data_IF_900384035515
#
_entry.id   IF_900384035515
#
_cell.length_a   1.000
_cell.length_b   1.000
_cell.length_c   1.000
_cell.angle_alpha   90.00
_cell.angle_beta   90.00
_cell.angle_gamma   90.00
#
_symmetry.space_group_name_H-M   'P 1'
#
loop_
_entity.id
_entity.type
_entity.pdbx_description
1 polymer ?
#
# COMPACT_ATOMS: atom_id res chain seq x y z
N UNK A 1 -9.63 16.04 9.74
CA UNK A 1 -8.67 14.84 9.65
C UNK A 1 -7.46 15.16 9.21
N UNK A 2 -6.61 15.63 9.66
CA UNK A 2 -5.17 16.14 8.78
C UNK A 2 -4.92 14.78 7.64
N UNK A 3 -4.62 15.80 6.47
CA UNK A 3 -4.11 14.89 5.10
C UNK A 3 -2.85 15.34 4.48
N UNK A 4 -1.79 14.45 4.88
CA UNK A 4 -0.73 14.71 4.45
C UNK A 4 -0.63 13.89 3.19
N UNK A 5 -0.16 15.30 2.26
CA UNK A 5 -0.37 15.06 0.51
C UNK A 5 1.16 14.64 0.16
N UNK A 6 1.55 13.17 -0.88
CA UNK A 6 2.86 13.00 -1.15
C UNK A 6 3.43 14.38 -1.75
N UNK A 7 2.81 15.20 -2.21
CA UNK A 7 3.81 16.81 -3.08
C UNK A 7 4.25 17.03 -1.71
N UNK A 8 3.93 17.09 -1.02
CA UNK A 8 4.26 17.92 1.01
C UNK A 8 5.32 17.15 1.61
N UNK A 9 6.21 16.34 0.68
CA UNK A 9 6.88 15.51 1.56
C UNK A 9 7.99 15.50 0.68
N UNK A 10 9.81 15.70 1.47
CA UNK A 10 10.34 15.84 0.21
C UNK A 10 11.86 15.28 0.77
N UNK A 11 11.37 13.47 -0.07
CA UNK A 11 13.04 13.01 0.83
C UNK A 11 14.08 12.67 0.23
N UNK A 12 15.53 12.53 1.07
CA UNK A 12 16.76 12.40 0.68
C UNK A 12 17.41 14.12 1.17
N UNK A 13 16.70 15.00 1.58
CA UNK A 13 17.16 16.23 1.93
C UNK A 13 18.48 16.45 2.95
N UNK A 14 18.98 17.17 2.99
CA UNK A 14 20.57 17.58 3.92
C UNK A 14 20.34 18.91 4.51
N UNK A 15 20.55 18.69 5.46
CA UNK A 15 20.61 19.86 6.28
C UNK A 15 22.15 19.51 6.99
N UNK A 16 23.21 20.56 7.28
CA UNK A 16 24.40 20.81 8.23
C UNK A 16 23.87 21.16 9.51
N UNK A 17 22.98 21.59 9.65
CA UNK A 17 22.53 21.81 10.81
C UNK A 17 21.04 21.75 11.01
N UNK A 18 20.58 21.88 12.89
CA UNK A 18 19.03 22.42 13.08
C UNK A 18 18.51 23.71 12.40
N UNK A 19 19.25 24.68 12.11
CA UNK A 19 18.99 25.80 11.94
C UNK A 19 18.64 25.90 10.16
N UNK A 20 19.28 25.04 9.67
CA UNK A 20 19.34 24.90 8.12
C UNK A 20 17.97 24.38 7.46
N UNK A 21 17.42 22.72 8.56
CA UNK A 21 16.36 22.64 8.28
C UNK A 21 15.38 23.16 8.73
N UNK A 22 15.14 23.92 9.80
CA UNK A 22 14.40 24.36 9.75
C UNK A 22 14.01 25.93 8.78
N UNK A 23 15.08 26.45 8.15
CA UNK A 23 14.74 27.48 7.41
C UNK A 23 14.56 26.31 5.91
N UNK A 24 14.71 25.36 5.41
CA UNK A 24 14.52 24.62 4.51
C UNK A 24 12.33 24.41 4.54
N UNK A 25 12.37 23.61 5.86
CA UNK A 25 10.98 23.45 6.03
C UNK A 25 10.34 24.64 6.00
N UNK A 26 10.79 26.13 6.62
CA UNK A 26 10.29 27.29 6.48
C UNK A 26 9.66 27.62 5.18
N UNK A 27 10.98 27.49 4.27
CA UNK A 27 10.76 28.56 3.13
C UNK A 27 9.97 27.34 2.31
N UNK A 28 9.52 26.05 2.93
CA UNK A 28 8.89 24.99 1.72
C UNK A 28 7.27 25.48 1.99
N UNK A 29 7.24 26.02 3.25
CA UNK A 29 5.53 26.53 3.61
C UNK A 29 5.45 27.80 3.71
N UNK A 30 6.69 28.21 3.33
CA UNK A 30 6.54 29.41 2.28
C UNK A 30 5.94 29.57 0.57
N UNK A 31 6.47 28.89 0.30
CA UNK A 31 6.33 28.36 -1.24
C UNK A 31 4.63 28.05 -1.35
N UNK A 32 4.51 26.22 -0.64
CA UNK A 32 2.93 26.17 -0.79
C UNK A 32 2.48 27.33 -0.20
N UNK A 33 2.42 28.71 -0.44
CA UNK A 33 1.40 29.41 0.59
C UNK A 33 1.08 29.44 1.64
N UNK A 34 1.23 28.81 2.88
CA UNK A 34 1.04 28.12 4.05
C UNK A 34 1.31 29.88 5.23
N UNK A 35 2.44 30.54 4.87
CA UNK A 35 2.88 31.01 5.46
C UNK A 35 3.32 32.10 5.19
N UNK A 36 3.71 33.42 5.57
CA UNK A 36 4.51 34.49 5.01
C UNK A 36 5.56 34.46 5.47
N UNK A 37 7.05 35.01 4.48
CA UNK A 37 8.30 35.01 4.84
C UNK A 37 8.47 34.92 5.78
N UNK A 38 8.32 35.93 6.88
CA UNK A 38 8.65 35.93 8.12
C UNK A 38 8.62 35.35 9.35
N UNK A 39 7.40 33.90 8.84
CA UNK A 39 7.06 33.06 9.44
C UNK A 39 8.47 31.99 10.13
N UNK A 40 9.49 31.46 9.56
CA UNK A 40 11.05 31.70 9.62
C UNK A 40 11.38 31.72 11.11
N UNK A 41 11.12 33.04 11.76
CA UNK A 41 11.35 33.75 12.72
C UNK A 41 11.05 33.40 13.99
N UNK A 42 9.70 33.19 13.48
CA UNK A 42 8.74 32.30 14.86
C UNK A 42 9.35 31.01 14.86
N UNK A 43 9.61 29.83 14.07
CA UNK A 43 10.42 29.06 13.86
C UNK A 43 11.45 29.05 14.91
N UNK A 44 12.32 29.70 14.46
CA UNK A 44 13.76 29.16 15.20
C UNK A 44 13.95 30.39 16.69
N UNK A 45 12.68 31.09 16.78
CA UNK A 45 12.08 31.52 17.92
C UNK A 45 11.93 30.61 18.80
N UNK A 46 10.55 29.54 18.37
CA UNK A 46 10.35 28.43 19.10
C UNK A 46 11.41 27.27 19.62
N UNK A 47 12.07 26.96 18.75
CA UNK A 47 13.00 25.94 18.40
C UNK A 47 14.06 26.12 19.56
N UNK A 48 14.41 27.88 19.97
CA UNK A 48 15.52 28.23 21.13
C UNK A 48 14.52 28.11 22.69
N UNK A 49 13.39 28.19 22.87
CA UNK A 49 12.15 28.05 24.01
C UNK A 49 12.50 26.76 24.43
N UNK A 50 12.70 25.46 23.43
CA UNK A 50 12.71 24.05 24.09
C UNK A 50 12.36 23.62 22.84
N UNK A 51 13.80 22.74 22.99
CA UNK A 51 13.71 21.33 21.61
C UNK A 51 12.38 21.18 21.27
N UNK A 52 12.03 21.18 19.41
CA UNK A 52 11.23 20.80 19.08
C UNK A 52 11.06 19.26 18.76
N UNK A 53 12.29 18.44 19.24
CA UNK A 53 12.29 17.09 18.65
C UNK A 53 11.12 16.20 19.58
N UNK A 54 10.99 15.39 19.27
CA UNK A 54 9.73 14.14 19.61
C UNK A 54 9.55 12.91 20.16
N UNK A 55 11.02 12.15 19.61
CA UNK A 55 11.28 11.02 19.62
C UNK A 55 11.69 10.33 18.45
N UNK A 56 12.03 9.26 18.10
CA UNK A 56 12.18 8.20 17.21
C UNK A 56 12.85 8.78 15.94
N UNK A 57 13.66 10.14 16.03
CA UNK A 57 14.36 10.93 15.01
C UNK A 57 12.96 11.63 14.54
N UNK A 58 12.28 11.91 14.99
CA UNK A 58 11.21 12.95 14.45
C UNK A 58 11.44 14.24 15.18
N UNK A 59 11.26 15.44 14.64
CA UNK A 59 11.40 16.91 15.07
C UNK A 59 10.18 17.66 14.33
N UNK A 60 9.21 18.19 15.34
CA UNK A 60 8.02 19.00 14.39
C UNK A 60 8.32 20.64 14.80
N UNK A 61 9.33 21.20 14.23
CA UNK A 61 9.61 22.70 14.10
C UNK A 61 7.88 23.30 13.67
N UNK A 62 7.48 24.80 14.27
CA UNK A 62 6.19 25.67 14.30
C UNK A 62 6.88 26.52 14.71
N UNK A 63 5.89 27.46 14.03
CA UNK A 63 6.17 29.01 14.77
C UNK A 63 5.48 29.01 16.26
N UNK A 64 6.14 30.18 16.63
CA UNK A 64 5.50 30.86 18.32
C UNK A 64 3.53 31.59 17.84
N UNK A 65 3.30 31.44 19.13
CA UNK A 65 2.06 32.32 18.90
C UNK A 65 2.09 33.50 18.90
N UNK A 66 2.94 34.54 18.83
CA UNK A 66 3.16 35.60 18.28
C UNK A 66 3.50 36.02 16.32
N UNK A 67 3.68 34.88 16.01
CA UNK A 67 3.27 34.86 14.60
C UNK A 67 2.48 34.31 13.63
N UNK A 68 1.31 33.41 15.18
CA UNK A 68 0.34 33.37 14.27
C UNK A 68 -0.82 34.28 12.94
N UNK A 69 -0.55 35.59 13.01
CA UNK A 69 -0.57 36.35 12.31
C UNK A 69 -0.52 36.08 10.74
N UNK A 70 0.76 35.38 10.77
CA UNK A 70 1.91 35.07 9.98
C UNK A 70 1.46 33.60 9.16
N UNK A 71 0.45 33.04 9.73
CA UNK A 71 -0.25 31.87 8.79
C UNK A 71 -1.10 31.94 8.15
N UNK A 72 -1.33 32.00 6.15
CA UNK A 72 -1.87 31.79 5.88
C UNK A 72 -3.19 31.18 5.74
N UNK A 73 -2.38 29.70 5.54
CA UNK A 73 -3.48 28.79 5.78
C UNK A 73 -2.78 27.41 6.39
N UNK A 74 -3.51 26.66 6.91
CA UNK A 74 -2.71 25.43 8.19
C UNK A 74 -2.81 24.24 6.57
N UNK A 75 -1.26 24.04 6.97
CA UNK A 75 -0.23 23.09 6.11
C UNK A 75 0.93 22.92 6.45
N UNK A 76 0.87 21.83 6.58
CA UNK A 76 2.73 20.83 7.07
C UNK A 76 3.45 20.61 5.51
N UNK A 77 4.33 20.65 5.67
CA UNK A 77 5.84 20.21 4.59
C UNK A 77 6.78 19.06 5.84
N UNK A 78 6.89 17.81 5.22
CA UNK A 78 8.00 16.78 5.86
C UNK A 78 9.21 16.91 4.64
N UNK A 79 10.36 17.37 5.69
CA UNK A 79 11.43 16.63 5.08
C UNK A 79 12.36 15.31 5.79
N UNK A 80 13.03 14.94 4.87
CA UNK A 80 13.40 13.39 5.81
C UNK A 80 14.87 14.07 5.36
N UNK A 81 15.69 13.50 6.11
CA UNK A 81 17.34 14.06 6.17
C UNK A 81 17.86 12.25 6.67
N UNK A 82 18.36 11.59 5.72
CA UNK A 82 18.76 10.28 5.34
C UNK A 82 20.08 10.34 6.41
N UNK A 83 21.02 11.34 6.48
CA UNK A 83 22.24 11.58 7.41
C UNK A 83 22.13 11.72 8.54
N UNK A 84 20.50 12.25 8.94
CA UNK A 84 20.27 13.44 10.30
C UNK A 84 21.07 14.25 10.23
N UNK A 85 20.00 15.10 11.31
CA UNK A 85 20.47 16.12 11.61
C UNK A 85 20.46 16.44 13.21
N UNK A 86 21.87 17.02 13.93
CA UNK A 86 21.36 17.24 15.34
C UNK A 86 20.58 18.06 15.86
N UNK A 87 19.35 17.71 16.33
CA UNK A 87 18.86 18.51 16.65
C UNK A 87 18.33 18.93 18.37
N UNK A 88 19.75 18.48 18.95
CA UNK A 88 19.94 18.67 20.21
C UNK A 88 20.17 17.99 21.80
N UNK A 89 20.92 17.91 22.15
CA UNK A 89 21.10 17.12 23.49
C UNK A 89 22.10 15.84 22.88
N UNK A 90 22.29 15.63 22.10
CA UNK A 90 22.53 14.37 21.27
C UNK A 90 21.56 13.67 20.76
N UNK A 91 20.50 14.28 20.50
CA UNK A 91 19.42 13.36 19.25
C UNK A 91 19.25 14.08 18.37
N UNK A 92 19.12 12.97 17.15
CA UNK A 92 19.17 13.24 15.70
C UNK A 92 17.68 13.40 15.00
N UNK A 93 17.46 13.79 14.20
CA UNK A 93 15.78 13.84 13.54
C UNK A 93 16.38 13.41 12.34
N UNK A 94 16.02 12.66 11.32
CA UNK A 94 15.99 12.12 10.74
C UNK A 94 14.65 12.98 9.49
N UNK A 95 13.26 12.63 10.05
CA UNK A 95 12.26 13.90 9.88
C UNK A 95 12.35 15.08 10.19
N UNK A 96 11.93 16.21 9.65
CA UNK A 96 10.83 17.52 10.25
C UNK A 96 9.84 17.80 9.65
N UNK A 97 9.19 17.87 10.72
CA UNK A 97 7.67 17.72 9.98
C UNK A 97 7.21 19.76 10.14
N UNK A 98 7.34 20.35 9.57
CA UNK A 98 6.90 21.43 9.68
C UNK A 98 5.47 22.04 9.87
N UNK A 99 4.94 22.54 10.81
CA UNK A 99 3.96 23.30 10.74
C UNK A 99 3.22 24.08 10.58
N UNK A 100 2.42 24.71 9.44
CA UNK A 100 1.70 25.97 9.88
C UNK A 100 0.71 25.80 10.18
N UNK A 101 0.03 26.62 11.21
CA UNK A 101 -1.03 26.18 12.22
C UNK A 101 -1.38 27.49 12.80
N UNK A 102 -2.32 28.38 12.81
CA UNK A 102 -3.31 29.25 13.49
C UNK A 102 -3.58 29.12 14.87
N UNK A 103 -3.92 27.96 15.50
CA UNK A 103 -4.69 27.23 16.51
C UNK A 103 -3.78 26.10 16.92
N UNK A 104 -4.17 25.31 17.76
CA UNK A 104 -3.59 23.95 18.48
C UNK A 104 -4.00 22.56 17.08
N UNK A 105 -4.00 22.96 15.96
CA UNK A 105 -3.96 22.07 15.14
C UNK A 105 -2.78 20.83 15.42
N UNK A 106 -1.39 21.45 15.97
CA UNK A 106 -0.24 20.74 15.39
C UNK A 106 -0.47 19.57 16.74
N UNK A 107 -1.26 19.42 17.87
CA UNK A 107 -2.12 18.75 18.59
C UNK A 107 -2.71 17.33 18.38
N UNK A 108 -3.33 18.04 17.22
CA UNK A 108 -4.18 16.50 16.32
C UNK A 108 -2.93 16.09 15.45
N UNK A 109 -2.05 16.33 14.96
CA UNK A 109 -0.84 15.92 14.09
C UNK A 109 -0.21 14.85 15.04
N UNK A 110 0.36 15.61 16.69
CA UNK A 110 0.70 14.84 17.49
C UNK A 110 0.00 13.53 17.73
N UNK A 111 -1.34 13.73 17.94
CA UNK A 111 -2.17 12.55 17.74
C UNK A 111 -2.16 11.15 17.39
N UNK A 112 -1.69 11.67 15.72
CA UNK A 112 -1.36 10.55 14.52
C UNK A 112 -0.35 9.76 14.76
N UNK A 113 1.03 10.98 15.16
CA UNK A 113 1.97 10.15 15.11
C UNK A 113 2.30 9.63 16.45
N UNK A 114 1.05 9.42 17.31
CA UNK A 114 1.85 8.64 18.97
C UNK A 114 2.15 6.75 18.55
N UNK A 115 1.41 6.84 17.25
CA UNK A 115 2.00 5.22 17.01
C UNK A 115 3.52 5.29 16.76
N UNK A 116 3.81 5.99 15.49
CA UNK A 116 5.16 6.54 15.49
C UNK A 116 6.32 6.17 16.25
N UNK A 117 5.85 7.58 17.28
CA UNK A 117 6.47 7.39 18.59
C UNK A 117 6.55 6.44 19.50
N UNK A 118 5.60 5.50 19.69
CA UNK A 118 6.03 4.30 20.73
C UNK A 118 6.66 3.14 20.14
N UNK A 119 7.28 3.11 18.82
CA UNK A 119 8.20 2.31 18.01
C UNK A 119 9.40 2.71 17.60
N UNK A 120 10.34 1.66 18.64
CA UNK A 120 11.42 2.30 17.80
C UNK A 120 12.16 2.21 16.81
N UNK A 121 11.33 0.94 16.07
CA UNK A 121 11.91 0.62 14.85
C UNK A 121 11.59 1.21 13.63
N UNK A 122 10.81 2.46 13.42
CA UNK A 122 10.13 3.22 12.75
C UNK A 122 11.28 4.25 12.75
N UNK A 123 12.14 4.97 13.65
CA UNK A 123 13.21 5.53 13.03
C UNK A 123 14.38 5.09 12.23
N UNK A 124 14.92 3.53 11.66
CA UNK A 124 15.24 3.39 11.02
C UNK A 124 14.69 2.84 9.86
N UNK A 125 13.17 2.98 9.78
CA UNK A 125 12.56 3.03 8.59
C UNK A 125 12.46 4.28 7.83
N UNK A 126 12.17 5.40 8.78
CA UNK A 126 12.31 6.84 8.49
C UNK A 126 13.65 7.30 7.27
N UNK A 127 14.75 6.53 8.09
CA UNK A 127 15.98 6.89 7.86
C UNK A 127 15.71 6.25 6.31
N UNK A 128 15.78 5.31 6.20
CA UNK A 128 15.80 4.24 5.10
C UNK A 128 14.86 4.55 4.12
N UNK A 129 13.99 4.87 4.35
CA UNK A 129 12.87 5.46 3.16
C UNK A 129 13.23 6.04 1.79
N UNK A 130 13.00 5.93 0.81
CA UNK A 130 13.28 6.08 -0.14
C UNK A 130 12.48 7.03 -1.44
N UNK A 131 11.33 6.73 -1.15
CA UNK A 131 9.91 7.50 -1.85
C UNK A 131 9.10 8.88 -0.39
N UNK A 132 8.82 9.50 -1.25
CA UNK A 132 7.31 10.10 -0.28
C UNK A 132 6.38 9.25 -0.21
N UNK A 133 5.66 8.35 -0.90
CA UNK A 133 4.95 7.34 -0.50
C UNK A 133 4.92 6.48 0.95
N UNK A 134 6.55 5.74 0.90
CA UNK A 134 6.73 5.19 1.94
C UNK A 134 6.81 6.31 3.47
N UNK A 135 7.75 7.45 3.39
CA UNK A 135 7.33 8.45 4.28
C UNK A 135 6.08 8.66 4.79
N UNK A 136 5.11 8.45 3.77
CA UNK A 136 3.57 8.70 4.02
C UNK A 136 2.87 7.90 4.77
N UNK A 137 3.42 6.45 4.30
CA UNK A 137 2.49 6.00 5.15
C UNK A 137 3.26 5.28 6.13
N UNK A 138 4.50 5.37 6.24
CA UNK A 138 4.92 5.39 7.52
C UNK A 138 5.02 6.26 8.96
N UNK A 139 4.48 7.48 8.53
CA UNK A 139 3.97 8.69 9.28
C UNK A 139 2.79 9.13 9.78
N UNK A 140 2.32 7.86 9.09
CA UNK A 140 0.59 7.79 8.80
C UNK A 140 -0.34 6.53 9.75
N UNK A 141 0.86 5.47 10.02
CA UNK A 141 0.41 4.35 10.69
C UNK A 141 -0.38 3.84 9.44
N UNK A 142 0.25 3.69 8.40
CA UNK A 142 -0.60 2.84 7.22
C UNK A 142 0.31 1.80 7.21
N UNK A 143 0.17 0.41 7.90
CA UNK A 143 0.79 -0.35 7.34
C UNK A 143 1.65 -0.76 6.17
N UNK A 144 2.83 -0.76 5.77
CA UNK A 144 3.12 -1.28 4.24
C UNK A 144 2.67 -2.47 4.24
N UNK A 145 1.22 -2.47 4.04
CA UNK A 145 0.57 -3.34 3.13
C UNK A 145 1.67 -4.04 2.12
N UNK A 146 2.03 -5.33 2.63
CA UNK A 146 2.72 -6.00 1.95
C UNK A 146 2.48 -6.50 0.57
N UNK A 147 2.82 -6.50 -0.48
CA UNK A 147 2.31 -6.83 -2.01
C UNK A 147 1.59 -7.54 -2.04
N UNK A 148 0.00 -7.95 -2.41
CA UNK A 148 -0.80 -9.07 -2.82
C UNK A 148 0.28 -10.09 -2.76
N UNK A 149 0.06 -11.26 -2.12
CA UNK A 149 1.10 -12.40 -2.61
C UNK A 149 -0.17 -13.31 -3.80
N UNK A 150 0.62 -13.18 -5.31
CA UNK A 150 -0.39 -13.51 -6.25
C UNK A 150 0.66 -13.57 -7.61
N UNK A 151 1.59 -14.62 -7.81
CA UNK A 151 2.45 -15.03 -8.43
C UNK A 151 2.34 -16.52 -9.27
N UNK A 152 3.38 -16.72 -9.87
CA UNK A 152 3.45 -18.05 -10.19
C UNK A 152 3.13 -19.15 -9.50
N UNK A 153 3.78 -18.60 -8.28
CA UNK A 153 3.41 -19.93 -7.04
C UNK A 153 2.41 -20.36 -6.98
N UNK A 154 2.04 -19.36 -7.14
CA UNK A 154 0.38 -19.46 -6.59
C UNK A 154 -0.80 -19.77 -7.77
N UNK A 155 -0.43 -20.26 -8.84
CA UNK A 155 -0.95 -20.71 -9.84
C UNK A 155 -0.74 -22.37 -9.98
N UNK A 156 -1.44 -23.28 -10.25
CA UNK A 156 -1.78 -24.31 -10.27
C UNK A 156 -2.76 -24.96 -11.85
N UNK A 157 -2.54 -24.92 -12.50
CA UNK A 157 -2.82 -24.61 -14.30
C UNK A 157 -2.90 -26.29 -14.83
N UNK A 158 -4.34 -26.26 -15.56
CA UNK A 158 -4.06 -27.39 -16.29
C UNK A 158 -3.78 -28.87 -15.59
N UNK A 159 -4.02 -29.27 -14.57
CA UNK A 159 -4.16 -30.36 -13.60
C UNK A 159 -5.57 -30.99 -14.22
N UNK A 160 -4.74 -32.22 -13.84
CA UNK A 160 -6.20 -33.58 -13.93
C UNK A 160 -7.12 -33.56 -12.62
N UNK A 161 -8.03 -32.83 -12.89
CA UNK A 161 -9.11 -32.69 -11.26
C UNK A 161 -10.48 -32.95 -12.41
N UNK A 162 -11.34 -33.50 -11.37
CA UNK A 162 -12.78 -33.93 -11.48
C UNK A 162 -14.01 -33.19 -10.22
N UNK A 163 -13.36 -32.27 -9.27
CA UNK A 163 -14.34 -31.59 -8.44
C UNK A 163 -13.73 -30.64 -7.65
N UNK A 164 -14.57 -30.18 -7.47
CA UNK A 164 -14.24 -28.89 -6.59
C UNK A 164 -13.24 -29.09 -5.28
N UNK A 165 -13.72 -30.00 -4.68
CA UNK A 165 -12.66 -30.30 -3.69
C UNK A 165 -11.09 -30.23 -3.70
N UNK A 166 -10.88 -30.79 -4.90
CA UNK A 166 -9.72 -30.96 -5.25
C UNK A 166 -9.22 -29.73 -5.58
N UNK A 167 -9.51 -28.90 -6.28
CA UNK A 167 -8.95 -27.60 -6.90
C UNK A 167 -8.91 -27.12 -5.13
N UNK A 168 -10.05 -26.63 -4.35
CA UNK A 168 -9.79 -26.04 -3.33
C UNK A 168 -8.46 -26.45 -2.18
N UNK A 169 -8.36 -27.82 -2.12
CA UNK A 169 -7.02 -28.63 -1.27
C UNK A 169 -6.40 -28.45 -1.99
N UNK A 170 -5.58 -27.73 -3.44
CA UNK A 170 -4.27 -27.28 -3.78
C UNK A 170 -4.33 -25.97 -3.32
N UNK A 171 -5.48 -24.91 -3.73
CA UNK A 171 -5.15 -23.67 -3.23
C UNK A 171 -4.80 -23.07 -2.19
N UNK A 172 -5.47 -23.87 -1.23
CA UNK A 172 -5.75 -24.03 0.46
C UNK A 172 -3.96 -24.31 0.67
N UNK A 173 -3.23 -25.41 0.09
CA UNK A 173 -1.90 -26.26 -0.01
C UNK A 173 -1.40 -25.14 -0.45
N UNK A 174 -1.27 -24.03 -1.43
CA UNK A 174 -0.32 -23.11 -1.91
C UNK A 174 -0.41 -21.87 -0.88
N UNK A 175 -1.57 -21.65 -1.01
CA UNK A 175 -1.98 -20.06 1.02
C UNK A 175 -0.69 -20.58 1.68
N UNK A 176 -1.01 -21.70 2.14
CA UNK A 176 -0.26 -22.32 3.11
C UNK A 176 1.09 -22.37 3.31
N UNK A 177 2.02 -23.01 1.86
CA UNK A 177 3.33 -23.09 1.46
C UNK A 177 3.99 -21.73 1.40
N UNK A 178 2.90 -20.68 1.06
CA UNK A 178 3.47 -19.31 0.83
C UNK A 178 3.43 -18.71 2.53
N UNK A 179 3.23 -18.95 3.43
CA UNK A 179 3.19 -18.56 4.62
C UNK A 179 1.92 -17.63 4.87
N UNK A 180 0.79 -17.79 4.21
CA UNK A 180 -0.73 -16.59 3.87
C UNK A 180 -1.29 -17.42 5.19
N UNK A 181 -1.75 -18.48 5.75
CA UNK A 181 -2.24 -19.17 6.60
C UNK A 181 -1.74 -19.44 7.61
N UNK A 182 -2.12 -19.52 8.93
CA UNK A 182 -1.80 -20.18 10.17
C UNK A 182 -1.32 -21.38 10.09
N UNK A 183 -0.25 -21.65 10.54
CA UNK A 183 0.04 -23.23 10.99
C UNK A 183 -1.27 -23.78 11.61
N UNK A 184 -1.57 -25.12 11.07
CA UNK A 184 -2.94 -25.57 11.41
C UNK A 184 -2.76 -26.40 12.99
N UNK A 185 -3.36 -25.97 14.37
CA UNK A 185 -3.37 -26.89 15.48
C UNK A 185 -4.54 -27.83 15.32
N UNK A 186 -5.59 -27.57 13.94
CA UNK A 186 -7.15 -28.02 14.17
C UNK A 186 -6.98 -29.03 12.56
N UNK A 187 -7.85 -29.99 12.46
CA UNK A 187 -7.64 -30.93 11.41
C UNK A 187 -8.62 -29.79 10.11
N UNK A 188 -8.28 -28.85 8.89
CA UNK A 188 -8.74 -28.63 7.83
C UNK A 188 -8.78 -27.13 7.93
N UNK A 189 -8.63 -26.39 7.40
CA UNK A 189 -9.12 -25.23 7.17
C UNK A 189 -10.56 -25.73 6.36
N UNK A 190 -11.27 -25.00 7.44
CA UNK A 190 -12.77 -24.87 6.73
C UNK A 190 -13.40 -23.68 5.39
N UNK A 191 -12.57 -24.32 4.24
CA UNK A 191 -12.81 -23.38 2.75
C UNK A 191 -14.63 -23.49 2.98
N UNK A 192 -15.19 -22.27 2.52
CA UNK A 192 -16.94 -22.05 2.81
C UNK A 192 -17.21 -23.12 1.19
N UNK A 193 -18.20 -23.37 0.91
CA UNK A 193 -18.62 -23.80 -0.34
C UNK A 193 -18.43 -22.71 -1.66
N UNK A 194 -17.76 -22.93 -2.92
CA UNK A 194 -16.87 -22.21 -3.59
C UNK A 194 -18.81 -21.23 -4.07
N UNK A 195 -18.76 -20.48 -4.62
CA UNK A 195 -19.75 -19.54 -5.26
C UNK A 195 -19.11 -19.77 -6.79
N UNK A 196 -20.33 -19.95 -7.76
CA UNK A 196 -20.30 -20.15 -8.77
C UNK A 196 -20.26 -18.50 -9.25
N UNK A 197 -19.38 -18.38 -9.76
CA UNK A 197 -19.65 -16.91 -10.93
C UNK A 197 -19.68 -16.50 -12.38
N UNK A 198 -19.81 -18.12 -12.65
CA UNK A 198 -20.57 -18.39 -14.30
C UNK A 198 -19.22 -18.52 -14.87
N UNK A 199 -19.84 -18.46 -16.02
CA UNK A 199 -18.47 -19.13 -17.31
C UNK A 199 -17.71 -20.02 -16.99
N UNK A 200 -17.87 -21.16 -16.03
CA UNK A 200 -16.32 -21.96 -15.61
C UNK A 200 -15.50 -21.53 -14.73
N UNK A 201 -15.82 -20.47 -13.88
CA UNK A 201 -15.25 -19.62 -12.74
C UNK A 201 -15.91 -19.77 -11.66
N UNK A 202 -15.21 -20.20 -10.58
CA UNK A 202 -15.72 -20.27 -9.27
C UNK A 202 -14.57 -19.98 -8.41
N UNK A 203 -15.14 -19.11 -7.02
CA UNK A 203 -14.77 -18.23 -6.08
C UNK A 203 -14.99 -18.87 -4.56
N UNK A 204 -13.94 -19.07 -4.06
CA UNK A 204 -13.67 -19.53 -2.53
C UNK A 204 -13.23 -19.00 -1.84
N UNK A 205 -13.26 -18.41 -0.85
CA UNK A 205 -12.70 -17.71 0.49
C UNK A 205 -12.17 -18.51 1.44
N UNK A 206 -10.82 -18.39 2.38
CA UNK A 206 -10.56 -18.74 3.40
C UNK A 206 -11.24 -17.86 4.51
N UNK A 207 -12.37 -18.51 5.01
CA UNK A 207 -13.01 -17.77 6.27
C UNK A 207 -12.18 -17.53 7.42
N UNK A 208 -11.21 -18.45 7.86
CA UNK A 208 -10.31 -18.48 9.23
C UNK A 208 -8.90 -18.11 8.72
N UNK A 209 -8.36 -18.07 9.31
CA UNK A 209 -6.32 -18.53 9.41
C UNK A 209 -5.44 -17.54 8.74
N UNK A 210 -6.27 -16.15 7.90
CA UNK A 210 -5.41 -15.40 6.91
C UNK A 210 -4.21 -14.42 8.17
N UNK A 211 -3.43 -14.69 7.57
CA UNK A 211 -2.58 -13.92 8.20
C UNK A 211 -1.91 -13.07 7.17
N UNK A 212 -2.31 -12.86 5.95
CA UNK A 212 -2.19 -11.99 4.86
C UNK A 212 -2.63 -12.31 3.64
N UNK A 213 -2.70 -10.88 3.04
CA UNK A 213 -3.72 -11.12 1.74
C UNK A 213 -3.08 -11.99 0.52
N UNK A 214 -3.77 -12.71 -0.15
CA UNK A 214 -3.48 -13.77 -1.42
C UNK A 214 -4.36 -13.94 -1.85
N UNK A 215 -4.05 -14.40 -2.85
CA UNK A 215 -4.83 -15.03 -4.25
C UNK A 215 -4.31 -16.09 -4.51
N UNK A 216 -4.80 -17.60 -4.80
CA UNK A 216 -4.40 -18.66 -5.23
C UNK A 216 -5.69 -18.93 -6.16
N UNK A 217 -5.01 -19.55 -7.58
CA UNK A 217 -5.57 -20.14 -8.53
C UNK A 217 -5.18 -21.89 -8.84
N UNK A 218 -6.60 -22.34 -9.14
CA UNK A 218 -6.19 -23.60 -10.10
C UNK A 218 -7.48 -23.41 -11.16
N UNK A 219 -6.75 -24.63 -12.30
CA UNK A 219 -7.09 -24.54 -12.95
C UNK A 219 -7.42 -26.13 -13.68
N UNK A 220 -8.71 -26.58 -13.55
CA UNK A 220 -8.84 -27.90 -14.25
C UNK A 220 -8.30 -28.32 -15.75
N UNK A 221 -7.35 -29.08 -16.43
CA UNK A 221 -7.02 -29.24 -17.70
C UNK A 221 -8.41 -29.63 -19.02
N UNK A 222 -9.52 -30.24 -18.25
CA UNK A 222 -10.87 -30.33 -18.40
C UNK A 222 -12.06 -30.12 -17.64
N UNK A 223 -12.82 -28.91 -17.90
CA UNK A 223 -14.05 -28.25 -17.34
C UNK A 223 -15.15 -29.88 -16.80
N UNK A 224 -15.39 -29.86 -16.14
CA UNK A 224 -16.22 -30.60 -15.40
C UNK A 224 -17.92 -30.19 -14.53
N UNK A 225 -18.47 -30.78 -14.68
CA UNK A 225 -19.82 -30.58 -13.60
C UNK A 225 -19.69 -30.52 -12.41
N UNK A 226 -20.59 -29.70 -11.90
CA UNK A 226 -20.76 -29.06 -10.20
C UNK A 226 -22.68 -28.92 -10.16
N UNK A 227 -23.22 -29.75 -9.96
CA UNK A 227 -24.37 -29.55 -9.98
C UNK A 227 -25.23 -28.83 -10.94
N UNK A 228 -24.75 -29.37 -12.49
CA UNK A 228 -25.37 -28.89 -13.71
C UNK A 228 -24.74 -27.46 -13.92
N UNK A 229 -23.77 -27.11 -13.16
CA UNK A 229 -23.27 -26.34 -13.78
C UNK A 229 -21.43 -26.39 -14.16
N UNK A 230 -20.95 -25.88 -15.05
CA UNK A 230 -19.72 -25.88 -15.04
C UNK A 230 -18.72 -25.31 -14.51
N UNK A 231 -17.56 -26.46 -14.07
CA UNK A 231 -16.60 -26.03 -13.87
C UNK A 231 -15.16 -25.85 -14.15
N UNK A 232 -14.23 -24.78 -14.59
CA UNK A 232 -12.82 -25.15 -14.97
C UNK A 232 -11.84 -24.31 -14.09
N UNK A 233 -12.11 -23.34 -13.70
CA UNK A 233 -11.20 -22.81 -12.54
C UNK A 233 -12.02 -22.25 -11.61
N UNK A 234 -11.03 -22.71 -10.16
CA UNK A 234 -11.36 -21.76 -8.82
C UNK A 234 -10.31 -20.81 -8.07
N UNK A 235 -10.65 -19.66 -8.08
CA UNK A 235 -9.84 -18.88 -7.62
C UNK A 235 -10.27 -18.77 -6.31
N UNK A 236 -9.23 -18.87 -5.10
CA UNK A 236 -9.23 -18.92 -3.53
C UNK A 236 -8.65 -17.39 -3.31
N UNK A 237 -9.30 -16.51 -2.22
CA UNK A 237 -8.72 -15.57 -1.58
C UNK A 237 -8.65 -15.68 -0.64
N UNK A 238 -7.31 -15.17 0.57
CA UNK A 238 -7.23 -14.77 1.66
C UNK A 238 -7.04 -13.68 1.74
N UNK A 239 -8.21 -12.84 2.64
CA UNK A 239 -9.17 -11.58 2.82
C UNK A 239 -8.10 -11.24 4.25
N UNK A 240 -6.75 -10.28 4.35
CA UNK A 240 -6.50 -9.71 5.81
C UNK A 240 -6.60 -8.10 5.55
N UNK A 241 -6.58 -7.71 4.26
CA UNK A 241 -6.75 -6.41 3.57
C UNK A 241 -7.53 -5.92 2.51
N UNK A 242 -7.56 -5.12 1.82
CA UNK A 242 -8.61 -4.80 0.98
C UNK A 242 -8.26 -5.07 -0.75
N UNK A 243 -6.82 -5.54 -0.50
CA UNK A 243 -5.59 -5.75 -1.68
C UNK A 243 -6.24 -6.30 -2.41
N UNK A 244 -6.88 -7.64 -2.69
CA UNK A 244 -7.91 -8.73 -3.25
C UNK A 244 -8.97 -7.91 -3.92
N UNK A 245 -9.58 -7.20 -3.36
CA UNK A 245 -10.37 -6.61 -4.32
C UNK A 245 -10.13 -6.35 -5.29
N UNK A 246 -8.95 -5.42 -5.73
CA UNK A 246 -8.75 -4.87 -6.84
C UNK A 246 -8.50 -5.87 -8.14
N UNK A 247 -8.23 -7.40 -7.76
CA UNK A 247 -8.24 -8.14 -8.70
C UNK A 247 -9.31 -9.14 -8.44
N UNK A 248 -10.62 -8.99 -7.58
CA UNK A 248 -11.69 -9.73 -7.89
C UNK A 248 -12.62 -8.41 -8.65
N UNK A 249 -12.74 -7.44 -8.74
CA UNK A 249 -13.20 -6.38 -9.67
C UNK A 249 -12.89 -6.73 -11.18
N UNK A 250 -11.07 -6.88 -11.43
CA UNK A 250 -11.38 -7.29 -12.91
C UNK A 250 -11.57 -8.93 -13.24
N UNK A 251 -11.38 -10.14 -12.47
CA UNK A 251 -12.27 -10.58 -13.14
C UNK A 251 -13.49 -10.73 -12.94
N UNK A 252 -14.25 -9.90 -11.95
CA UNK A 252 -15.65 -9.13 -12.24
C UNK A 252 -16.05 -8.49 -13.66
N UNK A 253 -15.23 -7.40 -13.71
CA UNK A 253 -15.19 -7.06 -15.33
C UNK A 253 -15.08 -7.95 -16.43
N UNK A 254 -14.28 -8.85 -16.44
CA UNK A 254 -13.66 -10.14 -17.46
C UNK A 254 -15.02 -11.05 -17.57
N UNK A 255 -15.75 -10.72 -16.63
CA UNK A 255 -17.13 -12.38 -16.36
C UNK A 255 -17.68 -10.97 -17.42
N UNK A 256 -18.61 -9.59 -16.53
CA UNK A 256 -19.39 -9.22 -16.99
C UNK A 256 -19.46 -8.90 -18.78
N UNK A 257 -18.30 -8.91 -19.52
CA UNK A 257 -17.70 -8.80 -20.60
C UNK A 257 -17.51 -10.16 -21.40
N UNK A 258 -17.69 -10.94 -20.54
CA UNK A 258 -17.98 -12.58 -21.45
C UNK A 258 -16.95 -12.91 -21.94
N UNK A 259 -15.52 -12.37 -21.43
CA UNK A 259 -14.25 -12.60 -21.45
C UNK A 259 -13.55 -13.77 -20.87
N UNK A 260 -14.62 -14.97 -19.88
CA UNK A 260 -13.65 -15.59 -19.23
C UNK A 260 -12.95 -16.59 -20.12
N UNK A 261 -12.90 -16.90 -21.13
CA UNK A 261 -12.36 -17.99 -22.37
C UNK A 261 -11.05 -16.99 -22.17
N UNK A 262 -10.36 -15.93 -21.84
CA UNK A 262 -8.82 -15.77 -21.77
C UNK A 262 -8.43 -15.58 -20.23
N UNK A 263 -8.84 -16.30 -19.17
CA UNK A 263 -8.64 -16.97 -18.41
C UNK A 263 -8.80 -18.51 -18.72
N UNK A 264 -9.10 -19.30 -18.91
CA UNK A 264 -9.33 -20.11 -19.14
C UNK A 264 -8.38 -21.10 -20.27
N UNK A 265 -8.21 -20.37 -21.04
CA UNK A 265 -6.65 -20.49 -22.19
C UNK A 265 -5.53 -19.89 -22.06
N UNK A 266 -4.95 -19.08 -21.31
CA UNK A 266 -4.37 -18.31 -21.02
C UNK A 266 -2.86 -19.23 -20.52
N UNK A 267 -1.66 -18.41 -20.45
CA UNK A 267 -0.34 -19.52 -20.26
C UNK A 267 -0.51 -18.84 -18.63
N UNK A 268 0.64 -19.03 -17.81
CA UNK A 268 0.70 -18.91 -16.39
C UNK A 268 1.02 -17.25 -15.96
N UNK A 269 2.27 -16.47 -17.22
CA UNK A 269 2.25 -14.95 -17.20
C UNK A 269 0.88 -14.59 -17.84
N UNK A 270 0.22 -14.83 -18.89
CA UNK A 270 -0.75 -14.10 -19.11
C UNK A 270 -1.99 -14.15 -17.98
N UNK A 271 -2.36 -14.89 -17.62
CA UNK A 271 -3.09 -15.31 -16.49
C UNK A 271 -3.35 -14.38 -15.54
N UNK A 272 -1.67 -14.49 -14.87
CA UNK A 272 -1.20 -13.34 -14.34
C UNK A 272 -1.38 -11.74 -14.27
N UNK A 273 -0.80 -11.56 -16.04
CA UNK A 273 -1.40 -10.40 -16.32
C UNK A 273 -2.59 -9.64 -16.19
N UNK A 274 -3.15 -10.71 -16.57
CA UNK A 274 -5.42 -10.66 -16.49
C UNK A 274 -6.00 -9.86 -15.41
N UNK A 275 -4.92 -10.49 -14.21
CA UNK A 275 -5.74 -10.88 -12.76
C UNK A 275 -4.94 -9.20 -11.70
N UNK A 276 -3.76 -8.77 -12.42
CA UNK A 276 -2.56 -7.82 -11.81
C UNK A 276 -2.25 -6.64 -12.78
N UNK A 277 -2.48 -6.97 -13.98
CA UNK A 277 -2.29 -5.58 -14.88
C UNK A 277 -3.53 -4.85 -15.38
N UNK A 278 -3.20 -3.21 -14.64
CA UNK A 278 -4.26 -2.49 -15.57
C UNK A 278 -4.41 -2.45 -16.75
N UNK A 279 -3.49 -2.78 -17.51
CA UNK A 279 -3.60 -2.76 -19.12
C UNK A 279 -3.30 -4.71 -19.48
N UNK A 280 -4.75 -5.08 -19.42
CA UNK A 280 -4.76 -6.06 -20.35
C UNK A 280 -4.97 -5.94 -21.74
N UNK A 281 -3.96 -7.07 -22.10
CA UNK A 281 -3.47 -6.15 -23.58
C UNK A 281 -4.97 -6.29 -24.54
N UNK A 282 -5.78 -5.52 -25.33
CA UNK A 282 -6.36 -5.70 -25.82
C UNK A 282 -6.50 -6.00 -27.41
N UNK A 283 -6.79 -7.31 -27.72
CA UNK A 283 -6.78 -7.71 -29.25
C UNK A 283 -7.84 -7.20 -30.17
N UNK A 284 -7.36 -5.97 -30.05
CA UNK A 284 -8.48 -5.78 -31.39
C UNK A 284 -7.22 -5.32 -32.50
N UNK A 285 -5.57 -5.97 -32.80
CA UNK A 285 -5.15 -6.09 -32.89
C UNK A 285 -4.49 -7.51 -34.11
N UNK A 286 -5.59 -8.11 -34.56
CA UNK A 286 -5.91 -9.28 -35.21
C UNK A 286 -6.63 -8.85 -36.41
N UNK A 287 -7.04 -8.24 -36.79
CA UNK A 287 -8.40 -7.94 -38.19
C UNK A 287 -7.67 -6.57 -39.17
N UNK A 288 -5.95 -6.47 -39.79
CA UNK A 288 -6.25 -6.02 -40.54
C UNK A 288 -4.34 -6.04 -41.35
N UNK A 289 -4.02 -7.10 -41.17
CA UNK A 289 -2.73 -7.55 -42.18
C UNK A 289 -2.63 -8.75 -42.77
N UNK A 290 -3.41 -9.26 -43.34
CA UNK A 290 -3.64 -10.06 -44.43
C UNK A 290 -4.40 -10.17 -45.76
N UNK A 291 -4.62 -9.23 -45.90
CA UNK A 291 -5.58 -8.71 -47.53
C UNK A 291 -4.73 -7.92 -47.95
N UNK A 292 -3.71 -8.50 -49.13
CA UNK A 292 -2.96 -7.42 -49.99
C UNK A 292 -1.75 -7.57 -50.56
N UNK A 293 -1.31 -8.11 -51.43
CA UNK A 293 -0.02 -8.46 -52.25
C UNK A 293 0.77 -9.94 -51.98
N UNK A 294 0.70 -11.05 -52.89
CA UNK A 294 0.90 -10.97 -54.23
C UNK A 294 0.06 -12.32 -54.83
#
# INVERSE_FOLDING_TARGET
MFQLSVQDIHPGEKAGDKEEAIRQVAAALVHAGNVAEGYVNGMLAREQQTSTFLGNGIAIPHGTTDTRDQVLKTGVQVFQFPEGVTWGDGQVAYVAIGIAASSDEHLGLLRQLTHVLSDDSVAEQLKSATTAEELRALLMGEKQSEQLKLDNEMLTLDIVASDLLTLQALNAARLKEAGQLTPLSSPKPSMNKPLNLGQGIWLSDSAEGNLRSAIAVSRAANAFDVDGETAAMLVSVAMNDDQPLAVLKRLADLLLDNKADRLLKADAATLLALLTSDDAPTDDVLSAEFCGAQ
#
